data_IF_523833908373
#
_entry.id   IF_523833908373
#
_cell.length_a   1.000
_cell.length_b   1.000
_cell.length_c   1.000
_cell.angle_alpha   90.00
_cell.angle_beta   90.00
_cell.angle_gamma   90.00
#
_symmetry.space_group_name_H-M   'P 1'
#
loop_
_entity.id
_entity.type
_entity.pdbx_description
1 polymer ?
#
# COMPACT_ATOMS: atom_id res chain seq x y z
N UNK A 1 -17.77 26.61 22.46
CA UNK A 1 -18.08 27.32 21.18
C UNK A 1 -17.86 26.35 19.98
N UNK A 2 -18.95 26.42 19.06
CA UNK A 2 -19.18 24.73 17.91
C UNK A 2 -18.01 24.48 17.42
N UNK A 3 -17.73 22.68 17.59
CA UNK A 3 -16.79 22.27 16.49
C UNK A 3 -17.18 22.12 15.17
N UNK A 4 -19.01 22.63 14.91
CA UNK A 4 -19.77 22.81 13.36
C UNK A 4 -18.84 23.88 13.06
N UNK A 5 -18.43 24.88 13.25
CA UNK A 5 -18.18 25.85 12.45
C UNK A 5 -16.81 25.76 11.54
N UNK A 6 -15.68 24.80 12.56
CA UNK A 6 -14.37 24.56 11.27
C UNK A 6 -15.04 23.58 10.35
N UNK A 7 -15.62 22.44 10.28
CA UNK A 7 -16.04 21.68 8.97
C UNK A 7 -16.37 22.17 8.13
N UNK A 8 -17.26 23.80 8.53
CA UNK A 8 -17.80 24.20 7.05
C UNK A 8 -16.56 25.16 6.43
N UNK A 9 -16.07 25.62 6.69
CA UNK A 9 -14.62 26.59 6.59
C UNK A 9 -13.63 25.61 6.16
N UNK A 10 -13.44 24.16 6.47
CA UNK A 10 -12.82 22.96 5.45
C UNK A 10 -13.51 22.82 4.35
N UNK A 11 -14.53 22.54 4.29
CA UNK A 11 -15.25 21.82 2.89
C UNK A 11 -15.38 23.29 2.10
N UNK A 12 -15.58 24.61 2.10
CA UNK A 12 -15.61 25.82 1.21
C UNK A 12 -14.17 25.51 0.37
N UNK A 13 -13.30 25.16 0.97
CA UNK A 13 -12.21 25.11 -0.04
C UNK A 13 -11.58 23.91 -0.78
N UNK A 14 -12.40 22.91 -0.69
CA UNK A 14 -11.88 21.77 -1.78
C UNK A 14 -13.04 21.93 -3.03
N UNK A 15 -13.62 22.88 -3.32
CA UNK A 15 -14.49 23.57 -4.13
C UNK A 15 -13.65 24.44 -5.69
N UNK A 16 -12.10 24.35 -5.65
CA UNK A 16 -11.72 24.85 -6.60
C UNK A 16 -10.58 24.26 -7.12
N UNK A 17 -11.24 23.02 -7.80
CA UNK A 17 -10.45 22.04 -8.79
C UNK A 17 -10.49 22.30 -10.36
N UNK A 18 -9.99 23.14 -10.94
CA UNK A 18 -10.40 23.49 -12.66
C UNK A 18 -10.39 22.01 -12.96
N UNK A 19 -11.48 22.06 -13.54
CA UNK A 19 -11.44 20.84 -14.65
C UNK A 19 -9.82 20.91 -15.69
N UNK A 20 -8.63 19.97 -15.40
CA UNK A 20 -8.30 19.92 -16.48
C UNK A 20 -8.41 18.85 -18.08
N UNK A 21 -9.11 19.50 -18.74
CA UNK A 21 -9.53 19.15 -20.31
C UNK A 21 -8.41 18.96 -20.69
N UNK A 22 -7.88 17.09 -20.28
CA UNK A 22 -7.15 16.73 -21.48
C UNK A 22 -8.09 17.08 -23.10
N UNK A 23 -7.17 17.34 -23.41
CA UNK A 23 -7.93 17.39 -24.95
C UNK A 23 -7.95 16.30 -25.56
N UNK A 24 -8.95 15.33 -25.62
CA UNK A 24 -9.03 14.63 -26.54
C UNK A 24 -9.34 14.54 -27.60
N UNK A 25 -8.14 13.85 -28.78
CA UNK A 25 -8.56 14.08 -30.37
C UNK A 25 -9.79 13.87 -30.98
N UNK A 26 -10.24 14.73 -31.68
CA UNK A 26 -11.86 14.98 -31.95
C UNK A 26 -11.95 13.54 -32.98
N UNK A 27 -11.81 12.73 -31.90
CA UNK A 27 -12.80 10.76 -32.58
C UNK A 27 -14.13 11.39 -32.74
N UNK A 28 -14.71 11.21 -34.46
CA UNK A 28 -15.87 10.88 -34.52
C UNK A 28 -16.93 10.54 -33.59
N UNK A 29 -17.11 11.86 -32.94
CA UNK A 29 -18.71 11.25 -31.83
C UNK A 29 -19.58 9.96 -32.28
N UNK A 30 -19.19 9.10 -31.44
CA UNK A 30 -20.11 8.10 -31.46
C UNK A 30 -21.30 8.52 -31.03
N UNK A 31 -22.84 8.45 -31.57
CA UNK A 31 -23.72 9.37 -31.14
C UNK A 31 -24.15 8.02 -30.21
N UNK A 32 -24.31 8.55 -28.94
CA UNK A 32 -24.60 7.81 -27.77
C UNK A 32 -26.28 8.47 -27.71
N UNK A 33 -26.79 6.74 -27.60
CA UNK A 33 -28.38 7.21 -27.75
C UNK A 33 -28.81 7.48 -26.01
N UNK A 34 -29.93 7.36 -25.71
CA UNK A 34 -30.45 7.99 -24.77
C UNK A 34 -30.36 6.80 -23.37
N UNK A 35 -30.28 5.55 -24.25
CA UNK A 35 -29.98 4.21 -23.47
C UNK A 35 -28.78 4.50 -22.30
N UNK A 36 -27.87 4.87 -23.44
CA UNK A 36 -26.07 5.02 -23.15
C UNK A 36 -26.20 6.02 -22.38
N UNK A 37 -26.85 6.87 -22.43
CA UNK A 37 -26.44 8.59 -21.57
C UNK A 37 -27.30 7.98 -20.18
N UNK A 38 -28.41 7.39 -20.50
CA UNK A 38 -28.66 6.63 -18.53
C UNK A 38 -27.53 5.78 -17.98
N UNK A 39 -27.47 4.68 -18.40
CA UNK A 39 -25.78 4.25 -18.23
C UNK A 39 -25.13 5.00 -18.30
N UNK A 40 -24.52 5.26 -18.27
CA UNK A 40 -23.24 6.07 -18.17
C UNK A 40 -23.38 7.22 -16.87
N UNK A 41 -24.44 7.56 -16.59
CA UNK A 41 -25.16 8.62 -15.45
C UNK A 41 -25.22 7.47 -14.45
N UNK A 42 -25.38 5.89 -14.21
CA UNK A 42 -26.09 5.38 -13.01
C UNK A 42 -23.73 5.04 -12.69
N UNK A 43 -22.82 5.24 -13.63
CA UNK A 43 -22.01 4.50 -13.15
C UNK A 43 -20.45 5.56 -12.58
N UNK A 44 -21.20 6.72 -13.05
CA UNK A 44 -20.54 8.02 -12.99
C UNK A 44 -19.66 8.14 -11.44
N UNK A 45 -20.76 7.78 -10.55
CA UNK A 45 -19.95 8.07 -9.26
C UNK A 45 -19.45 6.71 -8.77
N UNK A 46 -19.07 5.30 -9.76
CA UNK A 46 -18.46 3.97 -9.06
C UNK A 46 -17.45 3.99 -9.36
N UNK A 47 -17.03 5.00 -10.30
CA UNK A 47 -15.01 4.58 -10.33
C UNK A 47 -14.54 3.76 -11.72
N UNK A 48 -15.96 3.52 -12.40
CA UNK A 48 -15.92 2.37 -13.24
C UNK A 48 -15.43 2.99 -14.93
N UNK A 49 -14.16 2.79 -15.58
CA UNK A 49 -13.88 3.03 -16.48
C UNK A 49 -14.86 2.94 -17.50
N UNK A 50 -15.03 3.92 -18.78
CA UNK A 50 -16.18 3.38 -19.85
C UNK A 50 -15.73 3.73 -21.66
N UNK A 51 -14.09 3.95 -21.44
CA UNK A 51 -13.74 4.84 -22.25
C UNK A 51 -13.55 3.53 -23.52
N UNK A 52 -14.61 2.68 -23.58
CA UNK A 52 -14.23 1.90 -24.62
C UNK A 52 -15.29 1.78 -25.89
N UNK A 53 -15.46 1.96 -26.94
CA UNK A 53 -16.13 2.31 -28.14
C UNK A 53 -16.33 0.54 -28.59
N UNK A 54 -17.40 0.14 -29.36
CA UNK A 54 -16.97 -0.66 -30.26
C UNK A 54 -18.04 -0.76 -31.28
N UNK A 55 -17.31 -0.34 -32.58
CA UNK A 55 -17.50 -0.31 -34.05
C UNK A 55 -18.58 -1.90 -34.30
N UNK A 56 -19.31 -1.01 -35.06
CA UNK A 56 -19.66 -2.47 -35.57
C UNK A 56 -19.15 -2.85 -37.05
N UNK A 57 -18.79 -4.63 -36.69
CA UNK A 57 -17.76 -5.57 -37.59
C UNK A 57 -18.21 -5.45 -39.29
N UNK A 58 -19.61 -4.95 -39.44
CA UNK A 58 -19.79 -4.95 -40.81
C UNK A 58 -19.82 -3.41 -41.22
N UNK A 59 -19.53 -2.44 -40.87
CA UNK A 59 -19.13 -0.49 -41.27
C UNK A 59 -17.68 -0.59 -42.03
N UNK A 60 -17.81 -0.07 -42.38
CA UNK A 60 -16.33 0.73 -42.73
C UNK A 60 -15.47 1.21 -41.87
N UNK A 61 -14.08 0.99 -41.71
CA UNK A 61 -13.50 1.16 -40.89
C UNK A 61 -13.28 2.85 -40.96
N UNK A 62 -13.02 3.30 -39.58
CA UNK A 62 -13.30 4.61 -39.53
C UNK A 62 -11.80 5.51 -40.38
N UNK A 63 -11.70 6.35 -41.03
CA UNK A 63 -10.93 7.00 -41.59
C UNK A 63 -9.18 7.55 -40.29
N UNK A 64 -8.31 6.68 -40.49
CA UNK A 64 -7.30 6.68 -39.69
C UNK A 64 -6.37 7.65 -40.43
N UNK A 65 -6.49 9.49 -40.39
CA UNK A 65 -5.64 10.13 -40.50
C UNK A 65 -4.27 10.19 -39.61
N UNK A 66 -3.54 9.52 -40.38
CA UNK A 66 -2.02 9.77 -39.96
C UNK A 66 -1.47 10.65 -39.03
N UNK A 67 -2.21 12.06 -39.93
CA UNK A 67 -1.44 13.24 -39.93
C UNK A 67 -1.68 14.13 -38.93
N UNK A 68 -1.87 13.30 -37.66
CA UNK A 68 -2.25 14.27 -36.39
C UNK A 68 -0.55 14.88 -36.16
N UNK A 69 -0.07 16.09 -36.29
CA UNK A 69 0.53 16.84 -35.66
C UNK A 69 0.44 16.87 -34.44
N UNK A 70 1.14 16.37 -32.92
CA UNK A 70 1.28 17.14 -31.96
C UNK A 70 1.06 18.49 -31.57
N UNK A 71 -0.11 18.31 -31.45
CA UNK A 71 0.35 19.90 -30.63
C UNK A 71 0.69 20.22 -29.86
N UNK A 72 1.99 21.04 -29.96
CA UNK A 72 3.62 21.65 -29.57
C UNK A 72 2.44 22.00 -28.37
N UNK A 73 3.11 21.83 -27.26
CA UNK A 73 2.20 22.35 -26.18
C UNK A 73 2.66 23.66 -26.11
N UNK A 74 1.78 24.83 -26.00
CA UNK A 74 1.82 26.11 -25.80
C UNK A 74 3.28 26.24 -24.37
N UNK A 75 3.90 27.17 -25.26
CA UNK A 75 4.63 27.62 -23.72
C UNK A 75 3.81 27.90 -22.16
N UNK A 76 3.52 27.62 -21.81
CA UNK A 76 2.84 27.83 -20.27
C UNK A 76 3.89 29.37 -20.26
N UNK A 77 2.99 30.32 -19.98
CA UNK A 77 3.56 31.60 -19.33
C UNK A 77 4.44 31.02 -17.98
N UNK A 78 5.22 31.20 -17.69
CA UNK A 78 5.64 30.86 -16.21
C UNK A 78 5.73 32.08 -16.03
N UNK A 79 4.63 32.44 -15.28
CA UNK A 79 4.27 33.92 -14.43
C UNK A 79 3.16 33.89 -13.47
N UNK A 80 3.52 32.88 -12.62
CA UNK A 80 3.21 32.59 -11.08
C UNK A 80 3.49 34.42 -10.38
N UNK A 81 3.19 35.60 -10.86
CA UNK A 81 3.94 36.66 -10.12
C UNK A 81 2.37 36.79 -8.96
N UNK A 82 2.66 35.88 -8.24
CA UNK A 82 1.36 35.73 -7.02
C UNK A 82 1.91 37.02 -6.38
N UNK A 83 1.15 38.28 -6.75
CA UNK A 83 1.03 39.23 -5.87
C UNK A 83 0.07 38.51 -4.48
N UNK A 84 1.05 38.70 -3.70
CA UNK A 84 0.54 37.80 -2.17
C UNK A 84 0.12 39.50 -1.74
N UNK A 85 -1.14 39.65 -1.49
CA UNK A 85 -1.54 41.02 -0.48
C UNK A 85 -1.37 40.76 0.91
N UNK A 86 -0.85 41.80 1.35
CA UNK A 86 -0.29 41.67 2.99
C UNK A 86 -1.21 40.81 3.76
N UNK A 87 -2.57 41.27 3.44
CA UNK A 87 -3.50 40.36 4.66
C UNK A 87 -3.34 39.10 4.42
N UNK A 88 -3.48 38.81 3.03
CA UNK A 88 -3.99 36.67 2.26
C UNK A 88 -2.51 36.51 3.31
N UNK A 89 -0.94 36.74 3.06
CA UNK A 89 -0.02 36.29 3.21
C UNK A 89 -0.36 36.01 4.94
N UNK A 90 -0.72 36.90 5.52
CA UNK A 90 -0.96 36.76 7.38
C UNK A 90 -2.25 35.79 7.34
N UNK A 91 -2.90 35.52 6.73
CA UNK A 91 -4.07 34.65 6.98
C UNK A 91 -3.60 32.93 6.55
N UNK A 92 -2.61 33.38 5.24
CA UNK A 92 -1.73 31.90 5.16
C UNK A 92 -1.01 30.96 5.86
N UNK A 93 -0.42 32.44 6.65
CA UNK A 93 0.84 31.96 7.92
C UNK A 93 -0.09 31.58 9.06
N UNK A 94 -0.73 32.31 9.48
CA UNK A 94 -1.96 31.88 11.01
C UNK A 94 -2.61 30.20 10.42
N UNK A 95 -3.05 30.31 9.51
CA UNK A 95 -3.36 28.79 9.35
C UNK A 95 -2.19 27.70 9.29
N UNK A 96 -1.04 28.00 8.88
CA UNK A 96 -0.11 27.42 8.83
C UNK A 96 0.34 26.82 9.79
N UNK A 97 0.79 27.71 10.96
CA UNK A 97 1.18 27.85 12.35
C UNK A 97 -0.09 26.83 12.97
N UNK A 98 -1.25 27.09 12.68
CA UNK A 98 -2.33 26.48 13.85
C UNK A 98 -2.15 24.92 13.22
N UNK A 99 -2.03 24.66 12.03
CA UNK A 99 -1.59 23.25 11.09
C UNK A 99 -0.68 22.89 12.11
N UNK A 100 0.24 23.46 11.68
CA UNK A 100 1.59 22.66 12.45
C UNK A 100 1.47 22.78 14.25
N UNK A 101 1.31 23.50 14.94
CA UNK A 101 0.62 23.55 16.06
C UNK A 101 -0.23 22.32 16.28
N UNK A 102 -1.40 21.91 15.56
CA UNK A 102 -2.60 20.71 15.59
C UNK A 102 -0.98 19.35 15.55
N UNK A 103 -0.56 19.27 14.52
CA UNK A 103 0.82 17.96 14.43
C UNK A 103 1.74 18.04 15.58
N UNK A 104 2.44 19.37 16.02
CA UNK A 104 3.05 19.39 17.37
C UNK A 104 2.42 18.73 18.61
N UNK A 105 0.98 19.21 18.56
CA UNK A 105 0.52 18.95 19.56
C UNK A 105 -0.05 17.54 19.95
N UNK A 106 -0.68 16.62 18.49
CA UNK A 106 -1.06 15.61 18.80
C UNK A 106 -0.95 14.96 17.52
N UNK A 107 0.51 15.10 16.70
CA UNK A 107 1.15 14.14 15.92
C UNK A 107 1.96 13.61 16.33
N UNK A 108 2.08 12.90 17.54
CA UNK A 108 3.26 12.16 17.77
C UNK A 108 3.35 10.30 17.61
N UNK A 109 2.27 10.42 16.77
CA UNK A 109 1.75 8.95 16.31
C UNK A 109 1.58 8.93 14.70
N UNK A 110 1.75 9.72 13.75
CA UNK A 110 1.79 10.03 12.70
C UNK A 110 2.77 9.96 11.98
N UNK A 111 3.60 9.13 11.73
CA UNK A 111 5.19 8.29 10.84
C UNK A 111 4.14 8.12 9.60
N UNK A 112 3.92 9.46 8.94
CA UNK A 112 3.62 8.68 7.21
C UNK A 112 5.07 8.87 7.01
N UNK A 113 5.36 7.51 6.60
CA UNK A 113 6.86 7.42 5.45
C UNK A 113 7.01 8.23 4.44
N UNK A 114 7.37 9.65 4.07
CA UNK A 114 7.81 10.35 3.20
C UNK A 114 8.73 9.19 2.38
N UNK A 115 8.60 8.64 2.06
CA UNK A 115 9.90 7.53 1.12
C UNK A 115 10.75 8.71 0.42
N UNK A 116 11.44 9.14 0.75
CA UNK A 116 12.72 10.12 -0.12
C UNK A 116 13.96 9.16 -0.57
N UNK A 117 13.54 8.77 -1.40
CA UNK A 117 15.15 8.19 -2.24
C UNK A 117 15.44 9.65 -2.64
N UNK A 118 16.43 9.61 -1.68
CA UNK A 118 17.56 11.01 -1.77
C UNK A 118 18.84 10.15 -1.47
N UNK A 119 19.84 9.25 -2.06
CA UNK A 119 20.84 8.99 -1.83
C UNK A 119 21.86 8.90 -0.96
N UNK A 120 22.57 7.84 -0.98
CA UNK A 120 23.46 6.64 0.71
C UNK A 120 24.14 7.85 0.65
N UNK A 121 24.80 7.50 2.49
CA UNK A 121 26.49 7.63 2.16
C UNK A 121 26.08 6.20 3.40
N UNK A 122 27.36 5.46 2.67
CA UNK A 122 27.57 4.08 3.05
C UNK A 122 26.92 4.24 4.69
N UNK A 123 25.87 3.50 4.70
CA UNK A 123 25.50 2.38 6.38
C UNK A 123 26.35 1.18 6.24
N UNK A 124 27.43 1.56 6.96
CA UNK A 124 27.86 0.39 8.54
C UNK A 124 26.48 -0.35 8.79
N UNK A 125 27.00 -1.66 8.64
CA UNK A 125 25.84 -2.79 9.00
C UNK A 125 25.65 -2.63 10.09
N UNK A 126 24.58 -1.43 10.90
CA UNK A 126 24.34 -1.27 12.09
C UNK A 126 22.98 -2.16 12.00
N UNK A 127 22.76 -3.37 12.51
CA UNK A 127 21.11 -4.41 12.11
C UNK A 127 20.68 -3.09 13.55
N UNK A 128 19.43 -1.80 13.49
CA UNK A 128 18.80 -1.86 14.02
C UNK A 128 17.57 -2.88 13.80
N UNK A 129 17.08 -3.83 14.52
CA UNK A 129 15.95 -4.49 14.17
C UNK A 129 14.22 -3.60 13.56
N UNK A 130 14.92 -3.77 12.77
CA UNK A 130 12.91 -3.35 11.92
C UNK A 130 12.06 -3.48 13.29
N UNK A 131 11.15 -2.97 14.16
CA UNK A 131 10.16 -3.44 15.08
C UNK A 131 9.23 -4.68 13.93
N UNK A 132 8.92 -5.72 14.80
CA UNK A 132 7.63 -6.48 14.24
C UNK A 132 7.13 -5.85 13.77
N UNK A 133 5.87 -6.16 12.42
CA UNK A 133 4.99 -5.62 12.05
C UNK A 133 3.86 -6.11 12.59
N UNK A 134 3.12 -4.67 13.33
CA UNK A 134 1.62 -4.31 14.55
C UNK A 134 0.96 -5.46 13.60
N UNK A 135 0.54 -6.34 12.60
CA UNK A 135 -0.21 -7.55 11.72
C UNK A 135 0.62 -8.72 12.99
N UNK A 136 2.03 -8.85 12.98
CA UNK A 136 2.15 -9.91 13.15
C UNK A 136 2.39 -10.05 15.44
N UNK A 137 2.63 -8.84 15.73
CA UNK A 137 2.00 -8.72 17.08
C UNK A 137 0.91 -9.44 17.33
N UNK A 138 0.04 -9.10 16.94
CA UNK A 138 -1.09 -9.51 17.30
C UNK A 138 -1.70 -11.16 17.08
N UNK A 139 -0.47 -11.98 16.29
CA UNK A 139 -0.97 -13.31 16.43
C UNK A 139 -0.42 -14.26 17.38
N UNK A 140 -0.65 -13.47 18.68
CA UNK A 140 -0.50 -14.56 20.14
C UNK A 140 0.99 -14.33 20.58
N UNK A 141 0.97 -14.69 21.74
CA UNK A 141 2.88 -15.03 22.47
C UNK A 141 3.02 -16.42 21.37
N UNK A 142 4.56 -16.57 21.84
CA UNK A 142 4.72 -18.26 21.34
C UNK A 142 4.73 -19.18 22.05
N UNK A 143 4.66 -19.03 23.16
CA UNK A 143 3.81 -19.73 24.02
C UNK A 143 2.49 -20.15 24.43
N UNK A 144 1.94 -19.23 24.04
CA UNK A 144 0.09 -19.42 23.58
C UNK A 144 0.12 -20.09 22.11
N UNK A 145 0.90 -20.27 21.43
CA UNK A 145 1.03 -20.59 19.91
C UNK A 145 0.87 -22.12 20.13
N UNK A 146 2.31 -22.27 20.74
CA UNK A 146 2.96 -23.64 20.78
C UNK A 146 1.31 -24.48 22.16
N UNK A 147 1.08 -23.66 22.82
CA UNK A 147 -0.51 -24.44 23.65
C UNK A 147 -1.29 -24.73 23.04
N UNK A 148 -1.90 -24.36 21.75
CA UNK A 148 -3.15 -24.24 20.79
C UNK A 148 -3.18 -25.94 20.94
N UNK A 149 -4.61 -26.08 20.97
CA UNK A 149 -4.84 -27.78 20.40
C UNK A 149 -5.38 -28.07 19.46
N UNK A 150 -5.56 -27.09 18.25
CA UNK A 150 -5.86 -27.34 16.97
C UNK A 150 -4.04 -27.17 16.39
N UNK A 151 -3.28 -28.02 16.22
CA UNK A 151 -2.07 -28.31 15.79
C UNK A 151 -1.62 -27.24 14.44
N UNK A 152 -2.69 -27.67 13.27
CA UNK A 152 -2.90 -26.75 12.30
C UNK A 152 -2.93 -25.18 11.72
N UNK A 153 -3.70 -24.86 13.21
CA UNK A 153 -3.62 -23.62 13.09
C UNK A 153 -2.52 -23.21 13.39
N UNK A 154 -2.21 -23.89 14.99
CA UNK A 154 -0.57 -23.73 15.37
C UNK A 154 0.05 -23.81 14.58
N UNK A 155 0.76 -24.63 13.63
CA UNK A 155 1.92 -24.39 12.81
C UNK A 155 2.19 -23.30 12.16
N UNK A 156 0.72 -23.03 11.53
CA UNK A 156 0.41 -21.89 10.61
C UNK A 156 1.06 -20.06 11.35
N UNK A 157 0.33 -19.88 12.13
CA UNK A 157 0.25 -18.94 13.46
C UNK A 157 2.43 -18.54 13.60
N UNK A 158 2.66 -20.12 14.05
CA UNK A 158 3.68 -20.46 14.23
C UNK A 158 4.91 -19.57 13.36
N UNK A 159 4.71 -20.02 12.02
CA UNK A 159 5.30 -19.76 11.28
C UNK A 159 5.32 -18.33 10.44
N UNK A 160 4.10 -18.22 10.81
CA UNK A 160 3.70 -16.89 10.11
C UNK A 160 5.01 -15.68 11.22
N UNK A 161 5.03 -16.06 12.37
CA UNK A 161 5.43 -15.17 13.63
C UNK A 161 6.45 -15.01 13.11
N UNK A 162 7.54 -16.82 13.33
CA UNK A 162 8.98 -16.84 13.17
C UNK A 162 9.64 -15.91 11.78
N UNK A 163 8.47 -15.76 10.92
CA UNK A 163 8.85 -15.77 9.06
C UNK A 163 8.90 -13.89 9.38
N UNK A 164 7.80 -13.09 10.23
CA UNK A 164 7.52 -11.80 11.11
C UNK A 164 9.00 -11.28 11.41
N UNK A 165 9.37 -12.34 11.89
CA UNK A 165 10.64 -11.58 13.34
C UNK A 165 12.02 -11.66 12.65
N UNK A 166 11.88 -12.92 11.36
CA UNK A 166 12.90 -12.76 10.90
C UNK A 166 13.10 -11.91 9.49
N UNK A 167 12.06 -12.06 9.15
CA UNK A 167 12.01 -10.52 7.93
C UNK A 167 12.63 -9.07 8.59
N UNK A 168 11.20 -8.88 9.59
CA UNK A 168 12.44 -8.15 10.54
C UNK A 168 13.57 -7.57 11.26
N UNK A 169 14.04 -9.12 11.29
CA UNK A 169 15.66 -8.91 11.77
C UNK A 169 16.78 -9.18 10.71
N UNK A 170 16.13 -9.05 9.43
CA UNK A 170 17.17 -8.84 8.17
C UNK A 170 16.89 -7.27 7.76
N UNK A 171 16.01 -6.45 8.36
CA UNK A 171 15.65 -4.95 7.75
C UNK A 171 14.66 -4.92 7.10
N UNK A 172 13.79 -5.88 6.64
CA UNK A 172 12.35 -5.61 5.74
C UNK A 172 11.82 -5.47 7.20
N UNK A 173 10.14 -4.81 5.99
CA UNK A 173 9.14 -5.14 6.96
C UNK A 173 8.11 -5.58 5.99
N UNK A 174 7.73 -7.15 6.75
CA UNK A 174 6.58 -8.07 6.14
C UNK A 174 5.25 -7.19 5.95
N UNK A 175 4.48 -7.31 4.58
CA UNK A 175 3.81 -6.78 4.68
C UNK A 175 2.63 -8.10 4.90
N UNK A 176 1.01 -7.62 4.91
CA UNK A 176 0.26 -8.72 5.25
C UNK A 176 -0.44 -9.52 4.07
N UNK A 177 0.04 -8.80 3.01
CA UNK A 177 -0.56 -9.45 1.84
C UNK A 177 0.24 -10.40 1.70
N UNK A 178 1.52 -10.59 2.18
CA UNK A 178 2.67 -11.41 1.19
C UNK A 178 2.16 -12.88 1.29
N UNK A 179 2.82 -13.85 0.30
CA UNK A 179 2.83 -15.01 0.91
C UNK A 179 4.24 -15.73 1.75
N UNK A 180 4.06 -16.47 2.32
CA UNK A 180 5.50 -17.08 2.45
C UNK A 180 6.38 -17.36 2.13
N UNK A 181 6.34 -18.05 0.85
CA UNK A 181 7.50 -17.62 -0.55
C UNK A 181 7.63 -16.20 -0.85
N UNK A 182 7.01 -15.08 -0.76
CA UNK A 182 7.13 -13.90 -0.85
C UNK A 182 8.21 -13.33 0.15
N UNK A 183 7.70 -13.86 1.38
CA UNK A 183 8.51 -13.19 2.59
C UNK A 183 10.36 -13.67 2.27
N UNK A 184 10.07 -14.92 1.83
CA UNK A 184 11.50 -15.40 1.87
C UNK A 184 12.45 -15.18 1.09
N UNK A 185 11.91 -14.58 -0.07
CA UNK A 185 12.39 -13.74 -1.48
C UNK A 185 13.27 -12.72 -0.55
N UNK A 186 12.63 -11.74 0.21
CA UNK A 186 13.46 -10.84 1.03
C UNK A 186 14.35 -11.04 1.95
N UNK A 187 14.56 -12.53 2.16
CA UNK A 187 15.85 -12.52 2.84
C UNK A 187 16.82 -12.87 2.47
N UNK A 188 18.28 -12.85 2.24
CA UNK A 188 19.03 -12.81 2.16
C UNK A 188 19.58 -14.44 1.70
N UNK A 189 20.48 -14.60 0.48
CA UNK A 189 20.44 -16.19 0.40
C UNK A 189 21.63 -16.49 1.27
N UNK A 190 22.58 -15.60 2.20
CA UNK A 190 23.47 -15.92 2.40
C UNK A 190 23.66 -16.34 3.90
N UNK A 191 21.67 -16.36 4.24
CA UNK A 191 21.49 -16.71 5.78
C UNK A 191 21.26 -18.06 5.95
N UNK A 192 22.29 -18.03 7.20
CA UNK A 192 22.72 -19.97 7.51
C UNK A 192 21.19 -20.59 7.65
N UNK A 193 20.18 -20.50 8.42
CA UNK A 193 19.17 -21.34 8.61
C UNK A 193 17.79 -20.63 7.55
N UNK A 194 18.20 -20.39 6.66
CA UNK A 194 17.26 -20.12 5.16
C UNK A 194 16.78 -21.54 4.72
N UNK A 195 17.46 -22.65 5.26
CA UNK A 195 16.42 -23.81 4.43
C UNK A 195 15.79 -24.35 5.55
N UNK A 196 15.66 -24.41 6.62
CA UNK A 196 15.02 -24.30 7.94
C UNK A 196 13.85 -23.90 7.75
N UNK A 197 14.06 -22.37 7.31
CA UNK A 197 12.69 -21.45 7.46
C UNK A 197 11.99 -22.00 6.24
N UNK A 198 12.93 -21.97 4.83
CA UNK A 198 11.78 -22.53 3.29
C UNK A 198 11.53 -23.87 4.19
N UNK A 199 11.80 -25.05 4.44
CA UNK A 199 11.15 -26.73 5.02
C UNK A 199 9.79 -25.57 6.09
N UNK A 200 9.69 -25.47 7.01
CA UNK A 200 8.49 -24.68 7.63
C UNK A 200 7.51 -23.97 7.19
N UNK A 201 7.98 -22.92 5.80
CA UNK A 201 7.11 -22.42 4.93
C UNK A 201 6.23 -23.05 4.24
N UNK A 202 7.02 -24.34 3.68
CA UNK A 202 6.77 -25.40 2.81
C UNK A 202 5.48 -26.21 3.78
N UNK A 203 5.57 -26.47 5.05
CA UNK A 203 5.15 -27.15 6.17
C UNK A 203 3.97 -26.69 6.42
N UNK A 204 3.95 -25.96 6.59
CA UNK A 204 2.90 -24.46 6.88
C UNK A 204 1.67 -24.57 5.58
N UNK A 205 2.09 -24.09 4.59
CA UNK A 205 1.51 -24.12 3.12
C UNK A 205 0.68 -25.60 2.87
N UNK A 206 1.49 -26.39 2.82
CA UNK A 206 0.95 -28.03 2.73
C UNK A 206 -0.22 -28.18 4.26
N UNK A 207 -0.27 -27.18 4.88
CA UNK A 207 -1.65 -27.31 5.70
C UNK A 207 -2.85 -26.43 5.86
N UNK A 208 -2.09 -25.10 5.38
CA UNK A 208 -3.50 -24.33 5.06
C UNK A 208 -3.81 -24.48 3.89
N UNK A 209 -2.92 -24.55 2.77
CA UNK A 209 -3.66 -25.27 1.47
C UNK A 209 -4.03 -26.74 0.93
N UNK A 210 -3.34 -27.28 1.35
CA UNK A 210 -3.27 -28.56 0.86
C UNK A 210 -4.11 -29.47 1.99
N UNK A 211 -4.75 -29.18 3.01
CA UNK A 211 -5.43 -29.70 3.93
C UNK A 211 -4.93 -30.42 4.76
N UNK A 212 -3.62 -31.18 4.59
CA UNK A 212 -2.79 -32.01 5.48
C UNK A 212 -3.00 -31.61 6.93
N UNK A 213 -3.01 -32.87 7.73
CA UNK A 213 -3.24 -33.02 9.28
C UNK A 213 -1.79 -33.01 9.78
N UNK A 214 -1.77 -32.20 11.27
CA UNK A 214 -0.21 -32.63 11.19
C UNK A 214 0.11 -33.37 12.59
N UNK A 215 0.05 -33.83 13.05
CA UNK A 215 1.02 -34.84 14.29
C UNK A 215 0.91 -34.43 15.19
N UNK A 216 0.68 -34.27 16.45
CA UNK A 216 1.42 -34.03 17.64
C UNK A 216 3.43 -34.25 17.61
N UNK A 217 3.71 -35.19 17.04
CA UNK A 217 5.04 -35.31 16.64
C UNK A 217 5.50 -34.60 15.76
N UNK A 218 5.18 -34.41 15.05
CA UNK A 218 5.33 -33.71 13.54
C UNK A 218 5.19 -32.01 14.13
N UNK A 219 4.31 -31.62 15.29
CA UNK A 219 4.10 -30.46 15.41
C UNK A 219 5.55 -29.83 16.69
N UNK A 220 6.08 -30.66 16.89
CA UNK A 220 7.17 -30.63 18.16
C UNK A 220 8.48 -30.53 17.10
N UNK A 221 8.50 -31.42 16.25
CA UNK A 221 9.93 -31.19 15.24
C UNK A 221 9.79 -29.85 14.90
N UNK A 222 8.45 -29.06 14.45
CA UNK A 222 8.81 -27.81 13.79
C UNK A 222 8.69 -27.15 15.05
N UNK A 223 8.38 -27.00 15.75
CA UNK A 223 8.63 -26.14 17.43
C UNK A 223 9.98 -26.03 17.68
N UNK A 224 10.75 -26.93 17.42
CA UNK A 224 12.23 -26.90 18.18
C UNK A 224 12.96 -26.47 16.41
N UNK A 225 12.18 -26.31 15.28
CA UNK A 225 13.29 -25.81 14.02
C UNK A 225 12.75 -24.30 14.45
N UNK A 226 11.76 -23.50 14.62
CA UNK A 226 11.79 -22.66 15.17
C UNK A 226 12.35 -22.07 16.13
N UNK A 227 12.57 -22.45 17.42
CA UNK A 227 13.52 -22.43 18.29
C UNK A 227 14.61 -22.01 17.85
N UNK A 228 15.60 -23.15 17.06
CA UNK A 228 16.58 -22.69 16.94
C UNK A 228 16.93 -21.28 15.73
N UNK A 229 15.43 -21.27 15.01
CA UNK A 229 15.72 -19.97 14.17
C UNK A 229 15.64 -18.57 15.10
N UNK A 230 14.42 -18.40 16.54
CA UNK A 230 14.85 -17.52 17.03
C UNK A 230 15.66 -17.43 18.09
N UNK A 231 16.55 -18.49 18.67
CA UNK A 231 17.06 -18.30 19.93
C UNK A 231 16.76 -18.39 21.01
N UNK A 232 17.19 -18.40 21.96
CA UNK A 232 16.87 -18.78 23.34
C UNK A 232 15.89 -17.33 23.54
N UNK A 233 16.59 -15.97 23.24
CA UNK A 233 15.74 -14.80 23.61
C UNK A 233 13.90 -14.66 23.28
N UNK A 234 13.71 -15.45 22.46
CA UNK A 234 12.18 -15.13 22.04
C UNK A 234 10.92 -16.34 22.73
N UNK A 235 11.87 -17.13 23.58
CA UNK A 235 10.96 -17.87 24.45
C UNK A 235 9.93 -17.38 25.21
#
# INVERSE_FOLDING_TARGET
>A
MHPSFLLIVLFSFLGLSAPSYGQEAVRESLEIGDAGKAYLRSIRLRGIDSDVAYFAPSAPPPDLDIKQEPVKPKPERDGFQTAIDWPTGLIAGAVLIVIAYIFLRFGGGIAVSLRRDAQNPDRKHGRSPLATPAWAERLGSYQEIVGMKDRRRALVLLTQKVLASVVAANGVLMQRSWTGREALQHIPATWTQRDILRSLVLASERVQFGGRDVSEHEFREHVFACRQILGPEAS
#
